data_IF_755854871366
#
_entry.id   IF_755854871366
#
_cell.length_a   1.000
_cell.length_b   1.000
_cell.length_c   1.000
_cell.angle_alpha   90.00
_cell.angle_beta   90.00
_cell.angle_gamma   90.00
#
_symmetry.space_group_name_H-M   'P 1'
#
loop_
_entity.id
_entity.type
_entity.pdbx_description
1 polymer ?
#
# COMPACT_ATOMS: atom_id res chain seq x y z
N UNK A 1 -49.42 42.42 25.91
CA UNK A 1 -49.02 41.02 25.04
C UNK A 1 -47.95 41.18 24.22
N UNK A 2 -46.97 39.96 23.90
CA UNK A 2 -45.60 40.05 22.73
C UNK A 2 -45.30 41.37 22.00
N UNK A 3 -44.07 40.80 22.37
CA UNK A 3 -42.71 40.41 21.95
C UNK A 3 -42.75 40.20 20.31
N UNK A 4 -41.73 40.82 19.43
CA UNK A 4 -40.62 40.13 18.94
C UNK A 4 -39.27 41.08 18.85
N UNK A 5 -38.40 40.34 19.03
CA UNK A 5 -37.06 40.83 18.36
C UNK A 5 -36.41 40.32 16.85
N UNK A 6 -35.77 41.09 16.62
CA UNK A 6 -35.12 40.81 14.98
C UNK A 6 -33.76 41.83 15.10
N UNK A 7 -33.07 41.40 16.52
CA UNK A 7 -31.45 41.88 15.91
C UNK A 7 -30.88 41.22 14.86
N UNK A 8 -30.32 42.34 14.08
CA UNK A 8 -29.73 41.58 12.91
C UNK A 8 -27.95 41.24 13.77
N UNK A 9 -27.82 40.12 13.70
CA UNK A 9 -26.68 39.87 13.68
C UNK A 9 -26.08 38.72 12.37
N UNK A 10 -25.23 39.35 12.22
CA UNK A 10 -24.45 39.01 10.41
C UNK A 10 -23.79 37.47 10.57
N UNK A 11 -23.95 36.57 9.53
CA UNK A 11 -23.72 35.05 9.26
C UNK A 11 -22.19 34.64 10.18
N UNK A 12 -21.37 34.99 10.97
CA UNK A 12 -20.00 34.75 10.40
C UNK A 12 -19.47 34.72 11.55
N UNK A 13 -20.17 33.39 12.83
CA UNK A 13 -19.38 33.16 13.66
C UNK A 13 -18.26 31.73 13.14
N UNK A 14 -16.55 32.07 12.41
CA UNK A 14 -15.39 31.63 12.96
C UNK A 14 -15.38 31.67 14.10
N UNK A 15 -15.89 30.49 14.88
CA UNK A 15 -15.11 30.34 16.35
C UNK A 15 -13.61 30.19 15.80
N UNK A 16 -12.77 30.70 16.26
CA UNK A 16 -11.12 30.61 16.60
C UNK A 16 -10.86 29.54 17.16
N UNK A 17 -11.14 28.48 16.94
CA UNK A 17 -10.33 27.77 17.19
C UNK A 17 -9.31 27.94 18.36
N UNK A 18 -9.33 28.75 19.47
CA UNK A 18 -8.08 28.80 20.01
C UNK A 18 -7.18 27.84 19.92
N UNK A 19 -5.33 28.15 19.33
CA UNK A 19 -4.43 27.35 19.42
C UNK A 19 -4.67 26.94 20.72
N UNK A 20 -4.36 25.66 20.94
CA UNK A 20 -4.29 25.20 22.89
C UNK A 20 -2.64 25.46 22.94
N UNK A 21 -2.44 26.28 23.62
CA UNK A 21 -0.96 26.36 23.91
C UNK A 21 -0.56 25.72 24.69
N UNK A 22 -0.16 24.46 23.87
CA UNK A 22 0.59 23.52 24.77
C UNK A 22 2.08 23.82 25.21
N UNK A 23 2.58 23.46 26.40
CA UNK A 23 3.87 24.19 27.15
C UNK A 23 5.12 23.38 26.43
N UNK A 24 5.59 24.67 26.31
CA UNK A 24 6.73 24.34 25.44
C UNK A 24 7.70 22.77 25.79
N UNK A 25 7.58 22.49 26.71
CA UNK A 25 8.02 21.22 27.08
C UNK A 25 7.46 19.73 26.63
N UNK A 26 5.99 19.53 26.71
CA UNK A 26 5.22 18.87 25.82
C UNK A 26 5.53 18.34 24.55
N UNK A 27 5.80 19.94 24.15
CA UNK A 27 5.99 20.00 22.18
C UNK A 27 7.35 18.86 22.02
N UNK A 28 8.63 19.63 22.90
CA UNK A 28 9.51 18.92 22.47
C UNK A 28 9.66 17.38 22.73
N UNK A 29 8.82 16.87 23.66
CA UNK A 29 8.49 15.38 24.46
C UNK A 29 7.53 14.62 23.24
N UNK A 30 6.94 15.45 22.43
CA UNK A 30 5.87 14.88 21.33
C UNK A 30 6.93 14.78 20.14
N UNK A 31 7.55 15.96 20.27
CA UNK A 31 8.38 15.81 18.53
C UNK A 31 10.10 14.67 18.56
N UNK A 32 10.11 14.44 19.74
CA UNK A 32 11.13 13.55 20.46
C UNK A 32 10.55 12.10 19.82
N UNK A 33 9.49 11.97 20.39
CA UNK A 33 8.49 10.54 20.33
C UNK A 33 8.14 10.28 19.04
N UNK A 34 7.66 11.38 18.24
CA UNK A 34 7.57 11.43 16.26
C UNK A 34 8.48 11.09 15.80
N UNK A 35 9.58 11.55 16.27
CA UNK A 35 11.10 11.20 15.60
C UNK A 35 11.64 9.98 15.81
N UNK A 36 11.53 9.37 17.16
CA UNK A 36 11.75 7.70 17.25
C UNK A 36 10.84 7.05 16.74
N UNK A 37 9.51 6.99 16.53
CA UNK A 37 8.10 6.16 16.32
C UNK A 37 8.76 5.90 14.35
N UNK A 38 8.81 7.19 14.03
CA UNK A 38 9.19 7.90 12.37
C UNK A 38 9.90 6.57 12.43
N UNK A 39 11.89 7.08 12.70
CA UNK A 39 12.66 5.93 12.72
C UNK A 39 12.44 4.31 12.63
N UNK A 40 11.91 4.06 14.16
CA UNK A 40 11.62 3.15 13.84
C UNK A 40 10.22 2.13 12.86
N UNK A 41 9.62 2.69 12.60
CA UNK A 41 8.62 2.61 11.97
C UNK A 41 9.15 2.23 9.96
N UNK A 42 10.11 3.79 9.90
CA UNK A 42 10.81 3.19 8.46
C UNK A 42 11.76 2.11 8.36
N UNK A 43 12.50 2.26 9.33
CA UNK A 43 13.55 0.92 9.43
C UNK A 43 12.62 -0.71 9.34
N UNK A 44 11.70 -0.77 10.06
CA UNK A 44 10.70 -1.93 9.83
C UNK A 44 10.61 -2.34 8.47
N UNK A 45 9.70 -1.35 8.22
CA UNK A 45 9.35 -0.97 6.81
C UNK A 45 10.55 -1.31 5.82
N UNK A 46 11.13 -0.83 5.93
CA UNK A 46 12.55 -1.25 4.99
C UNK A 46 12.98 -2.30 4.86
N UNK A 47 13.51 -2.52 6.68
CA UNK A 47 13.65 -3.92 6.46
C UNK A 47 13.00 -5.24 5.58
N UNK A 48 11.28 -4.88 5.65
CA UNK A 48 10.29 -6.11 5.04
C UNK A 48 10.51 -6.14 3.92
N UNK A 49 10.67 -4.70 3.26
CA UNK A 49 10.48 -4.44 1.90
C UNK A 49 12.10 -4.91 1.25
N UNK A 50 13.37 -4.73 1.44
CA UNK A 50 14.55 -5.68 1.33
C UNK A 50 14.29 -6.75 1.30
N UNK A 51 14.19 -7.49 2.49
CA UNK A 51 13.94 -8.82 3.00
C UNK A 51 13.19 -9.58 1.81
N UNK A 52 11.62 -8.60 1.56
CA UNK A 52 10.43 -9.08 0.27
C UNK A 52 11.42 -8.86 -0.82
N UNK A 53 11.87 -8.21 -1.44
CA UNK A 53 12.60 -8.44 -2.87
C UNK A 53 13.92 -9.23 -2.56
N UNK A 54 14.52 -9.51 -1.73
CA UNK A 54 15.32 -10.66 -1.82
C UNK A 54 14.83 -12.04 -1.83
N UNK A 55 13.60 -12.44 -0.81
CA UNK A 55 12.68 -13.32 -1.56
C UNK A 55 12.12 -13.59 -2.78
N UNK A 56 11.89 -12.39 -3.27
CA UNK A 56 11.25 -12.70 -4.44
C UNK A 56 12.40 -12.94 -5.67
N UNK A 57 13.43 -12.46 -5.77
CA UNK A 57 14.79 -12.53 -6.37
C UNK A 57 15.02 -14.00 -6.16
N UNK A 58 15.51 -14.77 -4.98
CA UNK A 58 15.43 -15.67 -4.41
C UNK A 58 13.97 -17.07 -5.45
N UNK A 59 13.14 -16.66 -5.37
CA UNK A 59 11.96 -17.41 -6.04
C UNK A 59 12.26 -16.96 -7.66
N UNK A 60 12.16 -15.91 -8.29
CA UNK A 60 12.49 -15.92 -9.71
C UNK A 60 13.89 -16.43 -10.34
N UNK A 61 14.81 -16.61 -9.23
CA UNK A 61 16.03 -17.46 -10.13
C UNK A 61 16.45 -18.61 -9.37
N UNK A 62 16.55 -19.14 -8.80
CA UNK A 62 16.73 -20.76 -7.74
C UNK A 62 15.59 -21.18 -7.93
N UNK A 63 14.10 -20.68 -8.33
CA UNK A 63 13.15 -22.02 -8.23
C UNK A 63 12.76 -22.38 -6.63
N UNK A 64 12.54 -21.68 -5.77
CA UNK A 64 11.63 -21.64 -4.11
C UNK A 64 12.49 -23.28 -3.94
N UNK A 65 13.56 -23.53 -3.12
CA UNK A 65 13.78 -24.46 -2.28
C UNK A 65 12.78 -23.65 -1.06
N UNK A 66 11.68 -25.31 -1.61
CA UNK A 66 10.74 -25.01 0.00
C UNK A 66 10.86 -25.08 1.20
N UNK A 67 12.18 -25.42 1.53
CA UNK A 67 13.13 -25.00 2.81
C UNK A 67 13.08 -24.05 3.16
N UNK A 68 12.29 -23.67 4.31
CA UNK A 68 11.85 -22.37 5.47
C UNK A 68 11.10 -21.36 4.30
N UNK A 69 10.76 -21.48 3.57
CA UNK A 69 10.07 -20.61 2.74
C UNK A 69 8.87 -19.99 4.16
N UNK A 70 7.99 -20.49 4.61
CA UNK A 70 7.06 -20.22 5.62
C UNK A 70 7.27 -19.43 6.12
N UNK A 71 8.64 -19.39 7.05
CA UNK A 71 9.57 -19.11 8.02
C UNK A 71 10.00 -17.53 7.37
N UNK A 72 10.11 -17.41 6.60
CA UNK A 72 10.60 -16.34 5.48
C UNK A 72 9.47 -15.36 5.56
N UNK A 73 8.54 -15.61 4.70
CA UNK A 73 7.49 -15.54 4.62
C UNK A 73 6.44 -14.90 5.63
N UNK A 74 5.90 -15.59 7.00
CA UNK A 74 6.20 -15.00 8.61
C UNK A 74 6.79 -14.22 8.62
N UNK A 75 8.57 -14.00 9.08
CA UNK A 75 8.91 -13.02 9.45
C UNK A 75 8.72 -11.89 8.94
N UNK A 76 8.79 -11.62 7.64
CA UNK A 76 8.90 -10.50 6.60
C UNK A 76 7.26 -9.89 6.49
N UNK A 77 6.25 -10.92 6.92
CA UNK A 77 4.52 -10.46 7.43
C UNK A 77 4.79 -9.76 8.72
N UNK A 78 5.48 -10.06 10.03
CA UNK A 78 5.55 -9.57 10.94
C UNK A 78 6.22 -8.36 10.65
N UNK A 79 7.37 -8.45 10.05
CA UNK A 79 8.63 -7.03 9.77
C UNK A 79 7.16 -5.86 9.57
N UNK A 80 6.70 -6.25 8.40
CA UNK A 80 6.06 -5.29 8.01
C UNK A 80 4.36 -4.87 8.44
N UNK A 81 3.85 -5.53 9.00
CA UNK A 81 2.81 -5.47 9.82
C UNK A 81 3.01 -5.03 11.01
N UNK A 82 4.24 -4.46 11.83
CA UNK A 82 4.91 -4.17 12.93
C UNK A 82 5.15 -2.91 12.05
N UNK A 83 6.08 -2.28 11.19
CA UNK A 83 6.17 -1.27 10.50
C UNK A 83 5.00 0.09 10.22
N UNK A 84 4.06 -1.13 9.85
CA UNK A 84 2.71 -0.64 9.40
C UNK A 84 2.07 0.28 10.28
N UNK A 85 1.81 -0.56 11.36
CA UNK A 85 1.36 -0.23 12.45
C UNK A 85 2.09 0.90 13.30
N UNK A 86 2.89 0.87 13.55
CA UNK A 86 4.20 2.24 14.08
C UNK A 86 4.06 3.38 13.21
N UNK A 87 4.36 3.07 11.49
CA UNK A 87 4.23 3.98 10.60
C UNK A 87 2.35 4.98 10.63
N UNK A 88 1.32 4.00 11.01
CA UNK A 88 0.13 4.51 10.74
C UNK A 88 -0.23 5.53 12.23
N UNK A 89 0.38 4.95 12.99
CA UNK A 89 0.48 5.97 14.86
C UNK A 89 1.25 6.99 14.13
N UNK A 90 2.40 7.09 13.92
CA UNK A 90 3.40 8.29 13.35
C UNK A 90 2.76 9.31 12.80
N UNK A 91 2.26 8.98 11.80
CA UNK A 91 1.29 9.67 10.68
C UNK A 91 0.07 10.39 11.19
N UNK A 92 -0.74 9.45 11.82
CA UNK A 92 -1.92 9.77 12.50
C UNK A 92 -2.36 10.23 13.72
N UNK A 93 -1.57 9.82 14.71
CA UNK A 93 -1.27 10.24 16.34
C UNK A 93 -0.57 11.13 16.27
N UNK A 94 1.12 11.28 15.87
CA UNK A 94 2.04 12.30 15.81
C UNK A 94 1.69 13.40 14.69
N UNK A 95 1.33 13.53 13.62
CA UNK A 95 1.15 14.02 12.44
C UNK A 95 2.86 14.61 11.74
N UNK A 96 2.98 13.70 11.54
CA UNK A 96 4.40 13.60 11.09
C UNK A 96 4.25 13.76 9.43
N UNK A 97 4.89 14.86 8.56
CA UNK A 97 5.05 15.18 7.79
C UNK A 97 6.14 14.43 6.58
N UNK A 98 6.79 14.07 7.25
CA UNK A 98 7.69 13.13 6.41
C UNK A 98 7.91 11.89 5.99
N UNK A 99 7.25 11.11 7.21
CA UNK A 99 6.73 9.33 6.21
C UNK A 99 6.01 8.96 5.35
N UNK A 100 4.77 9.87 5.19
CA UNK A 100 4.02 10.06 3.58
C UNK A 100 5.14 9.82 2.93
N UNK A 101 6.22 11.05 2.88
CA UNK A 101 6.51 11.26 1.57
C UNK A 101 7.77 9.54 1.37
N UNK A 102 8.46 9.33 2.39
CA UNK A 102 8.95 7.82 2.20
C UNK A 102 8.31 6.85 1.55
N UNK A 103 6.72 6.64 2.34
CA UNK A 103 5.77 5.82 1.92
C UNK A 103 5.45 5.93 0.56
N UNK A 104 5.40 7.57 0.01
CA UNK A 104 5.09 7.27 -1.87
C UNK A 104 6.46 7.09 -2.53
N UNK A 105 7.57 7.15 -1.77
CA UNK A 105 8.54 6.15 -2.93
C UNK A 105 8.76 4.93 -2.42
N UNK A 106 7.99 4.33 -1.73
CA UNK A 106 8.08 2.72 -1.30
C UNK A 106 6.59 2.16 -2.15
N UNK A 107 6.09 3.02 -2.32
CA UNK A 107 4.46 2.55 -3.28
C UNK A 107 5.27 2.71 -4.70
N UNK A 108 5.93 3.38 -4.90
CA UNK A 108 6.82 4.07 -6.30
C UNK A 108 7.73 2.45 -6.62
N UNK A 109 8.51 2.30 -5.33
CA UNK A 109 9.45 1.23 -5.84
C UNK A 109 8.90 -0.38 -6.27
N UNK A 110 7.89 -0.41 -5.00
CA UNK A 110 6.71 -1.93 -5.07
C UNK A 110 6.32 -1.61 -6.09
N UNK A 111 5.34 -0.62 -6.80
CA UNK A 111 4.85 -0.54 -8.12
C UNK A 111 5.90 -0.95 -9.42
N UNK A 112 6.97 -0.80 -9.40
CA UNK A 112 7.77 -0.93 -10.30
C UNK A 112 8.53 -2.10 -10.06
N UNK A 113 8.61 -3.07 -9.05
CA UNK A 113 8.61 -3.85 -8.57
C UNK A 113 8.11 -5.05 -9.31
N UNK A 114 6.86 -4.63 -9.08
CA UNK A 114 5.58 -6.18 -9.67
C UNK A 114 5.63 -5.93 -11.01
N UNK A 115 5.78 -4.57 -11.60
CA UNK A 115 5.65 -4.56 -13.15
C UNK A 115 7.41 -5.65 -13.84
N UNK A 116 8.17 -5.21 -13.21
CA UNK A 116 9.41 -5.54 -13.33
C UNK A 116 9.30 -7.79 -13.02
N UNK A 117 8.42 -7.75 -12.15
CA UNK A 117 8.19 -9.40 -11.98
C UNK A 117 7.06 -9.88 -12.69
N UNK A 118 6.28 -9.31 -13.54
CA UNK A 118 5.35 -9.56 -14.21
C UNK A 118 6.30 -9.55 -15.76
N UNK A 119 6.90 -8.75 -15.97
CA UNK A 119 7.72 -8.88 -17.19
C UNK A 119 8.62 -9.90 -17.55
N UNK A 120 9.02 -10.04 -16.26
CA UNK A 120 9.84 -11.23 -16.16
C UNK A 120 9.12 -13.04 -16.05
N UNK A 121 7.80 -12.86 -15.69
CA UNK A 121 7.07 -13.90 -16.09
C UNK A 121 6.81 -14.21 -17.07
N UNK A 122 5.90 -13.35 -18.26
CA UNK A 122 5.70 -13.30 -19.02
C UNK A 122 7.17 -13.35 -20.42
N UNK A 123 8.29 -13.43 -19.86
CA UNK A 123 9.53 -13.53 -20.57
C UNK A 123 9.38 -15.14 -20.42
N UNK A 124 9.07 -15.50 -19.12
CA UNK A 124 9.54 -17.20 -19.28
C UNK A 124 8.05 -17.96 -19.71
N UNK A 125 7.12 -17.22 -19.56
CA UNK A 125 6.14 -18.25 -20.42
C UNK A 125 6.36 -18.17 -22.20
N UNK A 126 6.95 -16.92 -22.72
CA UNK A 126 7.63 -17.16 -24.31
C UNK A 126 8.60 -17.82 -24.09
N UNK A 127 9.49 -18.20 -23.58
CA UNK A 127 10.79 -19.02 -23.60
C UNK A 127 10.00 -20.58 -23.31
N UNK A 128 8.82 -20.92 -23.13
CA UNK A 128 9.05 -22.29 -23.13
C UNK A 128 9.54 -23.15 -22.06
N UNK A 129 10.07 -22.58 -20.80
CA UNK A 129 10.33 -23.11 -19.27
C UNK A 129 9.70 -22.79 -18.42
N UNK A 130 8.29 -22.71 -19.04
CA UNK A 130 7.14 -22.68 -18.12
C UNK A 130 6.82 -23.99 -17.74
N UNK A 131 7.35 -24.49 -16.61
CA UNK A 131 6.14 -25.32 -15.86
C UNK A 131 5.38 -25.09 -15.02
N UNK A 132 3.94 -25.44 -15.84
CA UNK A 132 2.49 -24.91 -15.27
C UNK A 132 2.16 -25.57 -14.09
N UNK A 133 2.97 -26.41 -13.10
CA UNK A 133 2.43 -26.90 -12.32
C UNK A 133 3.44 -26.73 -11.28
N UNK A 134 4.38 -25.74 -10.76
CA UNK A 134 5.58 -25.25 -10.27
C UNK A 134 5.20 -23.37 -10.16
N UNK A 135 5.05 -23.06 -11.34
CA UNK A 135 5.47 -21.61 -11.57
C UNK A 135 4.29 -21.01 -12.10
N UNK A 136 3.29 -21.43 -11.78
CA UNK A 136 2.09 -20.59 -11.89
C UNK A 136 1.85 -19.68 -10.61
N UNK A 137 1.47 -21.11 -9.40
CA UNK A 137 1.34 -20.70 -8.09
C UNK A 137 2.44 -19.86 -7.77
N UNK A 138 3.54 -20.12 -7.74
CA UNK A 138 5.07 -19.38 -7.45
C UNK A 138 4.73 -17.72 -7.93
N UNK A 139 4.54 -17.35 -8.59
CA UNK A 139 4.31 -16.28 -9.59
C UNK A 139 2.86 -15.86 -9.33
N UNK A 140 2.09 -16.56 -9.11
CA UNK A 140 0.71 -15.38 -8.43
C UNK A 140 1.11 -15.33 -7.35
N UNK A 141 1.36 -15.86 -6.07
CA UNK A 141 1.72 -15.31 -4.95
C UNK A 141 2.78 -14.60 -4.91
N UNK A 142 3.89 -14.47 -5.51
CA UNK A 142 4.84 -12.97 -5.61
C UNK A 142 4.15 -12.29 -5.92
N UNK A 143 3.16 -11.91 -7.52
CA UNK A 143 2.64 -10.64 -7.65
C UNK A 143 1.28 -10.49 -6.63
N UNK A 144 1.07 -11.43 -6.25
CA UNK A 144 -0.04 -11.30 -5.38
C UNK A 144 0.26 -10.29 -4.10
N UNK A 145 1.86 -10.88 -3.27
CA UNK A 145 2.04 -10.60 -1.83
C UNK A 145 2.57 -9.13 -2.65
N UNK A 146 3.32 -8.79 -3.82
CA UNK A 146 3.57 -7.57 -4.29
C UNK A 146 2.40 -6.42 -4.21
N UNK A 147 1.16 -6.86 -4.46
CA UNK A 147 -0.02 -6.21 -5.08
C UNK A 147 -0.46 -5.67 -3.27
N UNK A 148 -0.44 -6.81 -1.96
CA UNK A 148 -1.04 -6.57 -0.94
C UNK A 148 0.02 -5.84 -0.20
N UNK A 149 1.31 -5.50 -0.75
CA UNK A 149 1.79 -4.31 0.14
C UNK A 149 2.34 -3.43 -0.32
N UNK A 150 1.80 -3.18 -1.81
CA UNK A 150 1.29 -1.96 -2.16
C UNK A 150 0.03 -1.48 -1.95
N UNK A 151 -1.11 -2.28 -1.84
CA UNK A 151 -2.65 -1.47 -0.96
C UNK A 151 -1.82 -1.46 0.17
N UNK A 152 -1.65 -2.00 1.22
CA UNK A 152 -0.99 -1.98 2.19
C UNK A 152 -0.38 -0.39 2.66
N UNK A 153 0.58 0.00 1.87
CA UNK A 153 1.41 1.19 1.56
C UNK A 153 0.48 2.37 1.64
N UNK A 154 -0.81 1.98 0.11
CA UNK A 154 -1.73 2.98 -0.04
C UNK A 154 -2.56 3.66 1.31
N UNK A 155 -2.73 2.30 1.89
CA UNK A 155 -3.66 2.63 3.00
C UNK A 155 -2.78 3.56 4.34
N UNK A 156 -2.01 3.76 4.16
CA UNK A 156 -1.00 4.62 5.29
C UNK A 156 -1.27 6.00 5.01
N UNK A 157 -1.11 6.13 3.73
CA UNK A 157 -1.27 7.56 3.27
C UNK A 157 -2.68 8.54 2.94
N UNK A 158 -3.06 9.10 3.75
CA UNK A 158 -4.30 9.91 3.36
C UNK A 158 -4.08 10.52 1.99
N UNK A 159 -5.48 10.34 0.83
CA UNK A 159 -5.83 10.79 0.01
C UNK A 159 -4.60 10.32 -1.53
N UNK A 160 -3.53 9.52 -0.98
CA UNK A 160 -2.90 8.73 -1.91
C UNK A 160 -3.37 8.39 -3.06
N UNK A 161 -3.20 8.87 -4.31
CA UNK A 161 -3.85 8.00 -5.80
C UNK A 161 -3.31 6.98 -6.28
N UNK A 162 -3.91 6.02 -6.73
CA UNK A 162 -3.10 4.83 -7.31
C UNK A 162 -3.21 5.10 -9.06
N UNK A 163 -4.07 5.60 -9.37
CA UNK A 163 -4.49 5.41 -10.75
C UNK A 163 -3.63 6.07 -11.83
N UNK A 164 -2.26 7.00 -11.40
CA UNK A 164 -1.23 6.73 -12.12
C UNK A 164 -0.56 5.78 -12.29
N UNK A 165 -0.25 4.49 -11.47
CA UNK A 165 0.28 3.71 -11.49
C UNK A 165 -0.33 2.90 -11.75
N UNK A 166 -1.62 2.71 -12.34
CA UNK A 166 -2.35 1.55 -13.48
C UNK A 166 -1.95 1.73 -15.22
N UNK A 167 -1.37 2.77 -15.19
CA UNK A 167 -0.93 3.29 -16.63
C UNK A 167 -0.30 2.44 -17.16
N UNK A 168 1.23 2.58 -16.43
CA UNK A 168 1.88 1.29 -17.13
C UNK A 168 1.94 0.01 -16.68
N UNK A 169 0.63 -0.73 -16.11
CA UNK A 169 0.28 -1.98 -16.06
C UNK A 169 -0.53 -2.28 -16.95
N UNK A 170 -1.63 -1.38 -17.38
CA UNK A 170 -2.24 -1.14 -18.71
C UNK A 170 -1.52 -1.34 -19.96
N UNK A 171 -0.45 -0.87 -20.22
CA UNK A 171 0.72 -0.62 -21.29
C UNK A 171 1.06 -1.88 -21.20
N UNK A 172 1.64 -2.41 -19.75
CA UNK A 172 2.54 -4.02 -20.31
C UNK A 172 1.44 -5.10 -20.09
N UNK A 173 0.03 -4.84 -20.02
CA UNK A 173 -0.66 -5.85 -20.33
C UNK A 173 -1.24 -5.82 -21.96
N UNK A 174 -1.27 -4.48 -22.49
CA UNK A 174 -1.62 -4.46 -23.91
C UNK A 174 -0.44 -4.95 -24.80
N UNK A 175 0.96 -4.35 -24.28
CA UNK A 175 2.05 -5.15 -24.69
C UNK A 175 2.00 -6.88 -24.74
N UNK A 176 1.65 -7.58 -23.43
CA UNK A 176 1.77 -8.80 -23.26
C UNK A 176 0.28 -9.43 -24.08
N UNK A 177 -0.79 -8.60 -24.20
CA UNK A 177 -2.11 -8.91 -25.39
C UNK A 177 -1.14 -9.18 -26.81
N UNK A 178 -0.43 -8.31 -26.85
CA UNK A 178 -0.04 -8.19 -28.47
C UNK A 178 0.92 -9.06 -29.10
N UNK A 179 1.89 -9.53 -27.91
CA UNK A 179 3.15 -10.77 -27.52
C UNK A 179 2.17 -12.25 -27.82
N UNK A 180 0.82 -11.95 -27.31
CA UNK A 180 0.62 -13.38 -27.64
C UNK A 180 -0.19 -13.57 -29.12
N UNK A 181 -0.96 -12.68 -29.43
CA UNK A 181 -1.45 -12.54 -30.93
C UNK A 181 -0.74 -12.68 -31.74
N UNK A 182 0.84 -12.24 -31.58
CA UNK A 182 2.14 -12.89 -32.87
C UNK A 182 2.50 -14.23 -32.32
N UNK A 183 2.43 -14.58 -30.91
CA UNK A 183 2.95 -15.87 -30.59
C UNK A 183 2.20 -17.07 -31.53
N UNK A 184 0.85 -16.66 -31.07
CA UNK A 184 -0.10 -17.91 -31.06
C UNK A 184 -0.79 -18.01 -32.50
N UNK A 185 -0.92 -16.56 -33.20
CA UNK A 185 -1.47 -16.25 -34.54
C UNK A 185 -0.60 -16.44 -35.75
N UNK A 186 0.59 -15.73 -35.49
CA UNK A 186 1.54 -15.33 -36.41
C UNK A 186 2.80 -16.42 -36.20
N UNK A 187 3.09 -17.07 -35.41
CA UNK A 187 4.57 -17.88 -35.14
C UNK A 187 4.29 -19.43 -34.97
N UNK A 188 2.62 -19.98 -34.68
CA UNK A 188 2.18 -21.37 -34.06
C UNK A 188 2.83 -21.82 -33.11
N UNK A 189 2.96 -20.69 -32.40
CA UNK A 189 3.89 -20.95 -30.44
C UNK A 189 2.30 -22.25 -29.79
N UNK A 190 3.71 -23.05 -29.09
CA UNK A 190 3.27 -23.85 -27.96
C UNK A 190 1.88 -23.81 -27.70
N UNK A 191 0.82 -24.05 -28.04
CA UNK A 191 -0.88 -24.16 -27.84
C UNK A 191 -1.32 -24.94 -26.26
N UNK A 192 0.07 -25.22 -25.60
CA UNK A 192 -0.55 -25.86 -24.00
C UNK A 192 -0.19 -24.71 -23.12
N UNK A 193 0.72 -23.34 -23.58
CA UNK A 193 1.20 -22.48 -22.40
C UNK A 193 0.05 -21.51 -22.66
N UNK A 194 -1.14 -21.50 -23.67
CA UNK A 194 -2.36 -20.45 -23.98
C UNK A 194 -2.80 -20.08 -22.29
N UNK A 195 -3.21 -20.88 -21.54
CA UNK A 195 -3.50 -20.88 -19.93
C UNK A 195 -2.91 -19.56 -19.56
N UNK A 196 -1.54 -20.07 -19.91
CA UNK A 196 -0.41 -19.40 -18.61
C UNK A 196 -0.72 -17.86 -18.65
N UNK A 197 -0.74 -17.31 -20.27
CA UNK A 197 -1.11 -16.19 -21.14
C UNK A 197 -1.68 -15.51 -20.41
N UNK A 198 -3.34 -15.96 -20.51
CA UNK A 198 -4.38 -16.14 -20.39
C UNK A 198 -4.51 -15.34 -19.04
N UNK A 199 -4.43 -16.17 -18.18
CA UNK A 199 -4.22 -15.66 -16.79
C UNK A 199 -3.37 -14.54 -16.17
N UNK A 200 -2.27 -15.07 -16.57
CA UNK A 200 -1.46 -13.55 -16.10
C UNK A 200 -1.87 -12.30 -16.95
N UNK A 201 -2.13 -12.60 -17.95
CA UNK A 201 -3.00 -11.49 -18.50
C UNK A 201 -4.42 -10.75 -17.58
N UNK A 202 -5.35 -11.68 -17.58
CA UNK A 202 -6.08 -11.75 -17.03
C UNK A 202 -5.42 -10.80 -15.42
N UNK A 203 -4.78 -11.56 -14.35
CA UNK A 203 -4.05 -11.11 -13.31
C UNK A 203 -4.00 -9.44 -13.12
N UNK A 204 -3.16 -8.92 -14.28
CA UNK A 204 -2.53 -7.62 -14.31
C UNK A 204 -3.74 -6.82 -14.78
N UNK A 205 -4.12 -6.89 -15.59
CA UNK A 205 -5.48 -6.77 -15.91
C UNK A 205 -6.86 -6.39 -14.83
N UNK A 206 -6.96 -7.27 -13.76
CA UNK A 206 -7.56 -6.98 -12.86
C UNK A 206 -6.71 -6.24 -11.77
N UNK A 207 -5.93 -6.47 -11.42
CA UNK A 207 -4.65 -5.55 -11.02
C UNK A 207 -4.86 -3.50 -11.37
N UNK A 208 -4.49 -3.46 -12.43
CA UNK A 208 -4.75 -2.52 -12.97
C UNK A 208 -5.95 -1.73 -13.18
N UNK A 209 -7.38 -2.42 -13.23
CA UNK A 209 -8.20 -2.11 -13.13
C UNK A 209 -8.53 -1.16 -11.70
N UNK A 210 -8.21 -2.66 -11.07
CA UNK A 210 -8.74 -2.37 -9.74
C UNK A 210 -7.95 -0.85 -9.20
N UNK A 211 -6.57 -0.87 -9.31
CA UNK A 211 -6.01 0.33 -9.68
C UNK A 211 -6.52 1.60 -10.32
N UNK A 212 -7.01 1.70 -11.15
CA UNK A 212 -8.11 2.62 -12.17
C UNK A 212 -8.93 3.14 -11.45
N UNK A 213 -9.80 2.12 -11.04
CA UNK A 213 -11.49 2.64 -10.41
C UNK A 213 -11.31 3.34 -9.17
N UNK A 214 -9.98 4.01 -8.53
CA UNK A 214 -9.45 4.25 -7.49
C UNK A 214 -10.81 3.85 -5.99
N UNK A 215 -10.56 2.38 -5.92
CA UNK A 215 -11.47 1.60 -5.14
C UNK A 215 -12.06 2.77 -4.06
N UNK A 216 -13.50 2.63 -4.30
CA UNK A 216 -14.05 2.94 -3.41
C UNK A 216 -14.13 2.32 -1.95
N UNK A 217 -13.76 0.77 -2.39
CA UNK A 217 -13.55 -0.22 -1.33
C UNK A 217 -12.55 0.37 -0.40
N UNK A 218 -11.26 0.87 -0.77
CA UNK A 218 -10.43 1.30 0.30
C UNK A 218 -11.13 2.64 1.29
N UNK A 219 -12.00 3.30 1.13
CA UNK A 219 -12.82 3.98 1.75
C UNK A 219 -12.82 3.19 2.99
N UNK A 220 -13.65 1.75 2.88
CA UNK A 220 -13.84 1.32 4.03
C UNK A 220 -13.07 1.43 4.97
N UNK A 221 -11.72 0.27 4.56
CA UNK A 221 -10.73 0.24 5.57
C UNK A 221 -10.50 1.54 6.23
N UNK A 222 -10.23 2.89 5.21
CA UNK A 222 -9.87 4.21 5.86
C UNK A 222 -10.53 4.87 6.78
N UNK A 223 -11.48 4.75 6.66
CA UNK A 223 -13.02 5.04 7.40
C UNK A 223 -12.93 4.19 8.96
N UNK A 224 -12.75 2.91 9.06
CA UNK A 224 -12.52 2.04 9.92
C UNK A 224 -11.30 2.94 11.24
N UNK A 225 -10.48 3.04 10.04
CA UNK A 225 -8.91 3.43 10.84
C UNK A 225 -9.49 4.78 11.37
N UNK A 226 -9.76 5.61 10.88
CA UNK A 226 -10.36 7.25 10.82
C UNK A 226 -11.32 7.23 12.54
N UNK A 227 -11.69 6.11 12.57
CA UNK A 227 -12.72 6.41 13.08
C UNK A 227 -11.90 5.40 14.36
N UNK A 228 -11.31 4.97 14.55
CA UNK A 228 -10.50 4.22 15.75
C UNK A 228 -9.75 5.40 16.52
N UNK A 229 -8.96 6.11 15.58
CA UNK A 229 -8.10 6.95 15.92
C UNK A 229 -8.92 8.38 16.36
N UNK A 230 -10.27 8.61 15.83
CA UNK A 230 -11.09 9.80 16.62
C UNK A 230 -11.64 9.15 17.47
N UNK A 231 -12.23 8.09 17.93
CA UNK A 231 -12.64 7.00 18.69
C UNK A 231 -11.58 7.70 20.07
N UNK A 232 -10.06 7.25 20.07
CA UNK A 232 -9.44 7.17 20.79
C UNK A 232 -8.50 8.31 21.46
N UNK A 233 -8.43 9.49 20.27
CA UNK A 233 -8.07 10.35 20.29
C UNK A 233 -8.35 11.99 21.55
N UNK A 234 -9.79 11.17 21.18
CA UNK A 234 -10.28 11.98 23.12
C UNK A 234 -9.71 11.27 24.35
N UNK A 235 -8.97 10.85 24.39
CA UNK A 235 -8.53 9.58 25.64
C UNK A 235 -6.75 10.52 25.23
N UNK A 236 -6.06 10.49 24.82
CA UNK A 236 -4.98 11.11 24.60
C UNK A 236 -5.02 12.55 24.72
N UNK A 237 -6.02 13.01 24.99
CA UNK A 237 -5.90 14.75 25.73
C UNK A 237 -5.92 14.45 27.00
N UNK A 238 -4.19 14.41 27.84
CA UNK A 238 -4.56 15.07 29.14
C UNK A 238 -4.63 16.73 29.28
N UNK A 239 -6.06 16.40 29.77
CA UNK A 239 -6.86 17.92 29.99
C UNK A 239 -8.07 18.00 30.09
N UNK A 240 -9.10 17.04 30.10
CA UNK A 240 -10.48 17.28 31.25
C UNK A 240 -10.61 16.80 32.13
N UNK A 241 -10.41 17.37 33.04
CA UNK A 241 -10.58 17.35 34.47
C UNK A 241 -11.86 17.94 34.23
N UNK A 242 -13.14 17.73 34.56
CA UNK A 242 -14.51 18.48 34.61
C UNK A 242 -14.27 18.49 36.39
N UNK A 243 -13.97 19.67 36.57
CA UNK A 243 -14.29 20.56 37.84
C UNK A 243 -15.38 20.48 37.48
N UNK A 244 -16.81 19.89 38.15
CA UNK A 244 -17.84 20.66 38.86
C UNK A 244 -18.32 19.22 39.59
#
# INVERSE_FOLDING_TARGET
MANNTGNGTPPFYNTPTKPIVRSTGEEKKRQGLSSITMLLGWVALTVAMVGGAKLLWDILTDGLASAGLLAKVISLGLAFLLGWIVSLVCIRALGNLVLPLIINFYVFLTASGILVLYARVVYKLYSEIFDANVHYTRYSIAVGAGFAVLVGLHLLIEDHDLRPFSIPFLIGGVMHLSGMVVHYVFMNGNQEDIGGDVYFFGLIMLIALLMMAHFGIFNIPRQIISHFFVKNGHTLQPGNQKTE
#
